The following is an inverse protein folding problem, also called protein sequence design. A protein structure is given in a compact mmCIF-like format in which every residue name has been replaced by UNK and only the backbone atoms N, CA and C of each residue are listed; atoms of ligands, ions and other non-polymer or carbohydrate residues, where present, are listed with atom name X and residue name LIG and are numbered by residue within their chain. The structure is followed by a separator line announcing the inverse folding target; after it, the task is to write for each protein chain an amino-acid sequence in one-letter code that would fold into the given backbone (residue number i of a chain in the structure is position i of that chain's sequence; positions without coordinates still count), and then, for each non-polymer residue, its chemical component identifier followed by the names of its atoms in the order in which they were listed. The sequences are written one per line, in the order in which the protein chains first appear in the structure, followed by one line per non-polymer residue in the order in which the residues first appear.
data_IF_678314158162
#
_entry.id   IF_678314158162
#
_cell.length_a   1.000
_cell.length_b   1.000
_cell.length_c   1.000
_cell.angle_alpha   90.00
_cell.angle_beta   90.00
_cell.angle_gamma   90.00
#
_symmetry.space_group_name_H-M   'P 1'
#
loop_
_entity.id
_entity.type
_entity.pdbx_description
1 polymer ?
#
# COMPACT_ATOMS: atom_id res chain seq x y z
N UNK A 1 17.25 -43.27 -18.71
CA UNK A 1 18.32 -41.72 -19.38
C UNK A 1 16.74 -40.95 -19.13
N UNK A 2 17.11 -39.90 -17.46
CA UNK A 2 15.99 -39.28 -17.40
C UNK A 2 16.87 -38.16 -17.90
N UNK A 3 15.75 -36.95 -17.70
CA UNK A 3 16.60 -35.37 -17.83
C UNK A 3 14.81 -34.85 -18.02
N UNK A 4 14.77 -33.98 -16.75
CA UNK A 4 13.62 -33.12 -15.80
C UNK A 4 13.22 -31.82 -17.15
N UNK A 5 12.04 -31.12 -17.05
CA UNK A 5 11.60 -29.92 -17.50
C UNK A 5 12.17 -28.69 -17.05
N UNK A 6 13.04 -28.01 -17.25
CA UNK A 6 13.35 -26.67 -16.43
C UNK A 6 11.66 -25.35 -15.79
N UNK A 7 11.99 -24.86 -14.62
CA UNK A 7 11.70 -23.39 -14.21
C UNK A 7 10.23 -22.75 -14.71
N UNK A 8 9.18 -22.90 -14.24
CA UNK A 8 8.39 -22.08 -13.72
C UNK A 8 8.89 -21.07 -13.02
N UNK A 9 9.32 -19.84 -13.89
CA UNK A 9 9.38 -18.55 -12.87
C UNK A 9 7.88 -17.74 -12.81
N UNK A 10 7.40 -18.06 -11.84
CA UNK A 10 5.96 -17.26 -11.03
C UNK A 10 6.49 -15.67 -11.68
N UNK A 11 5.21 -15.53 -12.60
CA UNK A 11 4.77 -14.19 -13.08
C UNK A 11 4.59 -13.42 -11.72
N UNK A 12 4.76 -12.36 -10.65
CA UNK A 12 5.15 -11.43 -9.60
C UNK A 12 4.11 -10.96 -10.27
N UNK A 13 2.50 -10.77 -10.50
CA UNK A 13 1.49 -9.15 -11.14
C UNK A 13 1.69 -8.50 -10.19
N UNK A 14 2.10 -7.49 -10.25
CA UNK A 14 2.32 -5.83 -9.70
C UNK A 14 1.01 -5.22 -9.69
N UNK A 15 -0.17 -4.96 -8.39
CA UNK A 15 -1.34 -4.43 -7.93
C UNK A 15 -0.91 -2.68 -7.58
N UNK A 16 -0.75 -1.92 -8.46
CA UNK A 16 -0.39 -0.65 -7.88
C UNK A 16 -2.05 0.03 -8.08
N UNK A 17 -2.37 0.07 -6.72
CA UNK A 17 -3.97 1.02 -7.00
C UNK A 17 -3.88 2.13 -6.10
N UNK A 18 -3.09 2.98 -6.79
CA UNK A 18 -3.25 4.41 -6.33
C UNK A 18 -4.38 5.24 -7.20
N UNK A 19 -5.26 5.99 -6.47
CA UNK A 19 -6.36 6.63 -6.59
C UNK A 19 -6.44 7.57 -7.50
N UNK A 20 -6.98 7.97 -8.50
CA UNK A 20 -7.11 9.12 -9.15
C UNK A 20 -8.38 9.14 -9.65
N UNK A 21 -9.24 9.65 -9.25
CA UNK A 21 -10.46 11.08 -9.61
C UNK A 21 -11.73 11.09 -8.88
N UNK A 22 -11.97 12.11 -8.33
CA UNK A 22 -12.83 13.23 -8.27
C UNK A 22 -14.14 13.08 -7.40
N UNK A 23 -14.19 13.87 -6.91
CA UNK A 23 -15.55 15.02 -6.30
C UNK A 23 -16.28 14.73 -7.45
N UNK A 24 -17.66 14.14 -6.83
CA UNK A 24 -18.92 14.85 -7.31
C UNK A 24 -20.22 15.07 -5.91
N UNK A 25 -20.05 15.72 -5.71
CA UNK A 25 -21.12 16.56 -4.88
C UNK A 25 -22.51 16.03 -4.84
N UNK A 26 -23.26 15.18 -4.00
CA UNK A 26 -24.27 14.34 -3.67
C UNK A 26 -25.12 15.30 -2.86
N UNK A 27 -26.46 15.63 -3.30
CA UNK A 27 -27.79 16.55 -2.56
C UNK A 27 -28.27 15.21 -1.87
N UNK A 28 -28.70 15.83 -0.53
CA UNK A 28 -29.68 14.59 0.26
C UNK A 28 -30.97 14.49 0.23
N UNK A 29 -31.26 14.22 -0.78
CA UNK A 29 -32.52 14.27 -1.02
C UNK A 29 -33.95 13.64 -2.67
N UNK A 30 -32.86 12.73 -3.14
CA UNK A 30 -33.78 12.11 -4.25
C UNK A 30 -33.78 10.23 -3.85
N UNK A 31 -34.66 9.70 -3.19
CA UNK A 31 -35.14 8.19 -3.14
C UNK A 31 -35.33 8.14 -4.47
N UNK A 32 -34.86 7.76 -4.92
CA UNK A 32 -35.02 6.94 -6.35
C UNK A 32 -33.57 6.12 -6.82
N UNK A 33 -33.31 5.12 -7.16
CA UNK A 33 -32.47 3.88 -7.49
C UNK A 33 -32.00 3.81 -9.08
N UNK A 34 -31.56 4.86 -9.67
CA UNK A 34 -31.51 4.55 -11.25
C UNK A 34 -31.11 3.23 -11.78
N UNK A 35 -31.99 3.03 -12.13
CA UNK A 35 -31.62 1.40 -13.14
C UNK A 35 -30.12 1.02 -13.50
N UNK A 36 -29.28 0.01 -13.93
CA UNK A 36 -28.25 -0.31 -14.41
C UNK A 36 -28.39 0.08 -15.38
N UNK A 37 -27.33 0.90 -16.00
CA UNK A 37 -27.51 1.16 -17.41
C UNK A 37 -27.10 -0.02 -18.14
N UNK A 38 -27.05 0.07 -19.48
CA UNK A 38 -26.74 -1.05 -20.32
C UNK A 38 -25.31 -0.66 -20.83
N UNK A 39 -24.42 -1.18 -20.92
CA UNK A 39 -22.91 -1.21 -21.30
C UNK A 39 -22.94 -0.28 -22.73
N UNK A 40 -22.15 0.38 -22.57
CA UNK A 40 -21.89 1.08 -23.84
C UNK A 40 -20.20 1.33 -24.05
N UNK A 41 -20.16 1.14 -24.71
CA UNK A 41 -18.34 0.73 -25.42
C UNK A 41 -17.83 2.16 -25.47
N UNK A 42 -16.83 2.08 -24.18
CA UNK A 42 -15.63 3.36 -23.80
C UNK A 42 -14.52 2.34 -23.41
N UNK A 43 -13.92 2.28 -24.38
CA UNK A 43 -12.38 1.55 -23.74
C UNK A 43 -11.81 2.83 -23.12
N UNK A 44 -12.15 1.82 -21.80
CA UNK A 44 -11.15 1.93 -20.40
C UNK A 44 -10.56 1.15 -19.96
N UNK A 45 -9.33 1.23 -19.56
CA UNK A 45 -8.59 0.19 -18.91
C UNK A 45 -9.23 -0.61 -18.04
N UNK A 46 -10.06 -0.01 -16.76
CA UNK A 46 -10.76 -0.63 -15.95
C UNK A 46 -11.64 -1.81 -16.74
N UNK A 47 -12.05 -1.63 -17.82
CA UNK A 47 -13.19 -2.43 -18.55
C UNK A 47 -11.74 -4.32 -18.92
N UNK A 48 -10.95 -3.77 -19.28
CA UNK A 48 -10.00 -4.87 -19.57
C UNK A 48 -9.05 -5.70 -18.28
N UNK A 49 -9.12 -5.01 -17.19
CA UNK A 49 -9.28 -5.50 -15.95
C UNK A 49 -9.69 -6.81 -15.04
N UNK A 50 -11.20 -6.70 -15.63
CA UNK A 50 -12.20 -7.40 -14.79
C UNK A 50 -12.32 -8.67 -15.67
N UNK A 51 -11.74 -8.67 -17.02
CA UNK A 51 -12.02 -9.83 -17.85
C UNK A 51 -10.81 -11.32 -17.55
N UNK A 52 -9.63 -11.02 -16.69
CA UNK A 52 -8.57 -11.94 -16.54
C UNK A 52 -8.87 -12.10 -15.23
N UNK A 53 -9.50 -11.85 -14.25
CA UNK A 53 -9.96 -12.53 -13.09
C UNK A 53 -11.52 -13.71 -12.77
N UNK A 54 -12.11 -13.99 -13.95
CA UNK A 54 -13.49 -14.10 -13.79
C UNK A 54 -12.61 -15.71 -14.66
N UNK A 55 -11.90 -15.89 -15.25
CA UNK A 55 -11.29 -17.12 -15.65
C UNK A 55 -10.74 -18.41 -15.00
N UNK A 56 -10.04 -17.98 -13.89
CA UNK A 56 -9.49 -18.78 -13.19
C UNK A 56 -10.17 -19.67 -12.13
N UNK A 57 -11.38 -19.40 -11.94
CA UNK A 57 -12.07 -20.39 -11.38
C UNK A 57 -12.83 -21.97 -11.63
N UNK A 58 -11.67 -22.68 -11.55
CA UNK A 58 -12.53 -23.93 -11.93
C UNK A 58 -13.78 -24.64 -10.38
N UNK A 59 -14.33 -25.10 -10.56
CA UNK A 59 -14.91 -25.86 -9.22
C UNK A 59 -15.04 -26.86 -9.08
N UNK A 60 -13.89 -27.55 -8.54
CA UNK A 60 -13.40 -28.84 -8.39
C UNK A 60 -12.43 -28.81 -7.22
N UNK A 61 -12.61 -28.24 -6.33
CA UNK A 61 -11.64 -28.72 -4.67
C UNK A 61 -12.85 -29.31 -3.89
N UNK A 62 -12.15 -30.62 -3.99
CA UNK A 62 -12.94 -31.53 -2.73
C UNK A 62 -11.61 -31.03 -1.07
N UNK A 63 -12.32 -30.85 -0.14
CA UNK A 63 -11.41 -31.48 0.93
C UNK A 63 -11.14 -33.28 1.07
N UNK A 64 -9.65 -32.80 0.88
CA UNK A 64 -9.15 -33.97 1.81
C UNK A 64 -9.19 -33.38 3.24
N UNK A 65 -9.29 -35.34 4.03
CA UNK A 65 -9.38 -34.80 5.69
C UNK A 65 -8.47 -34.47 6.16
N UNK A 66 -9.40 -34.02 7.19
CA UNK A 66 -8.96 -33.25 8.40
C UNK A 66 -7.25 -33.80 8.90
N UNK A 67 -6.03 -33.87 8.45
CA UNK A 67 -5.20 -33.92 9.06
C UNK A 67 -3.97 -32.59 8.94
N UNK A 68 -3.86 -32.08 9.91
CA UNK A 68 -3.21 -30.69 9.97
C UNK A 68 -2.22 -30.27 8.48
N UNK A 69 -2.79 -29.34 7.85
CA UNK A 69 -1.77 -27.99 7.77
C UNK A 69 -2.42 -26.96 8.39
N UNK A 70 -1.41 -26.83 9.73
CA UNK A 70 -1.81 -25.62 9.88
C UNK A 70 -0.64 -24.62 9.31
N UNK A 71 -1.22 -23.93 8.87
CA UNK A 71 -0.32 -22.36 8.19
C UNK A 71 0.54 -21.74 9.42
N UNK A 72 1.48 -22.30 9.98
CA UNK A 72 1.71 -21.83 11.39
C UNK A 72 2.62 -20.51 11.06
N UNK A 73 1.83 -19.49 11.85
CA UNK A 73 2.50 -17.94 12.07
C UNK A 73 3.73 -18.20 12.63
N UNK A 74 4.94 -17.80 12.30
CA UNK A 74 6.17 -17.49 12.68
C UNK A 74 6.00 -17.40 14.13
N UNK A 75 6.93 -18.47 14.76
CA UNK A 75 7.29 -18.75 16.29
C UNK A 75 7.79 -16.90 16.65
N UNK A 76 7.58 -16.63 18.11
CA UNK A 76 7.53 -15.56 18.35
C UNK A 76 8.95 -15.07 18.22
N UNK A 77 10.02 -15.79 18.41
CA UNK A 77 11.52 -15.44 18.16
C UNK A 77 11.46 -14.61 16.41
N UNK A 78 10.97 -15.79 15.54
CA UNK A 78 10.80 -15.18 14.07
C UNK A 78 9.95 -13.97 13.81
N UNK A 79 9.24 -13.77 14.60
CA UNK A 79 7.93 -12.57 14.42
C UNK A 79 8.82 -11.23 15.01
N UNK A 80 10.01 -11.80 15.94
CA UNK A 80 10.80 -10.50 16.48
C UNK A 80 11.81 -10.34 15.98
N UNK A 81 12.20 -10.67 15.16
CA UNK A 81 13.79 -11.04 14.12
C UNK A 81 13.02 -10.13 12.91
N UNK A 82 11.96 -10.38 12.60
CA UNK A 82 10.80 -9.87 11.33
C UNK A 82 11.11 -8.20 11.37
N UNK A 83 10.28 -8.35 12.77
CA UNK A 83 9.78 -6.69 13.59
C UNK A 83 10.99 -5.93 13.19
N UNK A 84 11.95 -6.42 14.10
CA UNK A 84 13.63 -6.02 13.94
C UNK A 84 13.77 -5.30 12.41
N UNK A 85 13.79 -6.14 11.61
CA UNK A 85 14.35 -5.69 10.13
C UNK A 85 13.63 -5.15 10.05
N UNK A 86 11.95 -4.98 9.43
CA UNK A 86 10.90 -3.83 9.34
C UNK A 86 11.35 -2.76 10.32
N UNK A 87 11.90 -2.33 11.32
CA UNK A 87 12.57 -1.17 11.73
C UNK A 87 13.59 -0.75 11.38
N UNK A 88 14.59 -1.39 10.95
CA UNK A 88 15.81 -1.03 10.65
C UNK A 88 15.20 -0.46 8.80
N UNK A 89 14.48 -1.22 8.17
CA UNK A 89 13.98 -0.58 6.93
C UNK A 89 13.52 0.73 7.06
N UNK A 90 12.78 0.80 8.09
CA UNK A 90 12.07 2.15 8.55
C UNK A 90 12.82 3.41 8.71
N UNK A 91 14.08 2.69 9.21
CA UNK A 91 15.03 3.75 9.67
C UNK A 91 15.82 3.95 8.52
N UNK A 92 16.28 3.67 7.82
CA UNK A 92 16.93 3.47 6.43
C UNK A 92 16.28 4.60 5.32
N UNK A 93 14.55 4.21 5.27
CA UNK A 93 13.82 4.81 4.35
C UNK A 93 13.31 6.33 5.12
N UNK A 94 13.34 6.81 6.69
CA UNK A 94 13.52 8.11 7.21
C UNK A 94 14.99 8.75 6.84
N UNK A 95 16.08 7.94 7.08
CA UNK A 95 17.75 8.73 6.38
C UNK A 95 17.26 9.36 5.26
N UNK A 96 17.08 8.65 4.16
CA UNK A 96 16.62 8.59 2.53
C UNK A 96 15.66 9.93 2.43
N UNK A 97 14.27 9.85 3.14
CA UNK A 97 13.42 10.44 3.06
C UNK A 97 13.98 11.80 3.98
N UNK A 98 14.40 11.94 4.71
CA UNK A 98 14.85 13.27 5.49
C UNK A 98 15.99 14.14 4.48
N UNK A 99 16.49 13.18 4.06
CA UNK A 99 18.04 14.17 3.04
C UNK A 99 16.74 14.62 1.54
N UNK A 100 16.37 13.69 1.09
CA UNK A 100 15.77 14.52 0.16
C UNK A 100 13.77 15.21 0.58
N UNK A 101 13.52 15.36 1.81
CA UNK A 101 12.90 16.43 2.38
C UNK A 101 13.81 17.64 2.32
N UNK A 102 14.94 17.39 2.95
CA UNK A 102 15.72 18.68 3.19
C UNK A 102 15.96 19.47 1.47
N UNK A 103 16.49 18.82 0.57
CA UNK A 103 16.29 19.45 -1.00
C UNK A 103 15.12 19.60 -1.19
N UNK A 104 14.30 19.44 -0.85
CA UNK A 104 12.62 19.97 -1.66
C UNK A 104 11.98 20.73 -0.32
N UNK A 105 13.09 20.83 0.35
CA UNK A 105 12.46 21.95 1.70
C UNK A 105 11.76 23.27 1.30
N UNK A 106 12.14 23.87 -0.04
CA UNK A 106 10.92 24.95 -0.72
C UNK A 106 9.57 24.83 -1.10
N UNK A 107 9.44 23.34 -1.18
CA UNK A 107 7.92 22.64 -1.61
C UNK A 107 7.14 22.39 -0.50
N UNK A 108 8.15 21.06 0.12
CA UNK A 108 7.46 20.68 0.65
C UNK A 108 6.41 20.61 2.01
N UNK A 109 5.21 20.95 2.11
CA UNK A 109 4.41 21.06 3.41
C UNK A 109 4.18 19.83 4.03
N UNK A 110 4.58 18.65 3.56
CA UNK A 110 4.34 17.18 4.37
C UNK A 110 5.27 17.41 6.02
N UNK A 111 4.11 16.99 6.94
CA UNK A 111 4.79 17.12 8.45
C UNK A 111 3.46 16.08 8.67
N UNK A 112 3.67 16.07 10.39
CA UNK A 112 2.98 15.64 11.38
C UNK A 112 1.78 16.50 11.36
N UNK A 113 -0.03 15.91 11.25
CA UNK A 113 -0.71 16.93 11.18
C UNK A 113 -1.33 17.80 9.74
N UNK A 114 -0.41 17.67 8.56
CA UNK A 114 -0.96 18.36 7.33
C UNK A 114 -1.85 17.19 6.87
N UNK A 115 -2.08 15.64 7.44
CA UNK A 115 -3.33 14.31 6.94
C UNK A 115 -3.99 14.36 5.94
N UNK A 116 -3.30 15.15 4.90
CA UNK A 116 -3.68 15.00 2.92
C UNK A 116 -3.82 13.92 2.54
N UNK A 117 -2.61 13.17 2.86
CA UNK A 117 -2.79 11.69 2.16
C UNK A 117 -3.88 10.51 3.68
N UNK A 118 -3.82 11.01 4.53
CA UNK A 118 -4.50 9.85 5.41
C UNK A 118 -5.71 9.45 5.14
N UNK A 119 -5.97 9.03 4.03
CA UNK A 119 -7.00 8.11 3.61
C UNK A 119 -7.67 6.61 4.21
N UNK A 120 -8.86 6.35 4.38
CA UNK A 120 -9.22 5.72 4.75
C UNK A 120 -8.85 3.84 4.64
N UNK A 121 -9.33 3.95 3.68
CA UNK A 121 -8.83 2.49 2.78
C UNK A 121 -7.74 1.69 2.60
N UNK A 122 -6.17 2.10 3.50
CA UNK A 122 -4.97 1.93 3.25
C UNK A 122 -5.48 0.73 3.72
N UNK A 123 -4.33 0.22 3.20
CA UNK A 123 -4.00 -1.24 3.44
C UNK A 123 -2.26 -1.48 3.05
N UNK A 124 -2.33 -2.53 4.28
CA UNK A 124 -0.38 -2.59 4.78
C UNK A 124 -0.34 -4.15 4.79
N UNK A 125 1.12 -4.30 4.31
CA UNK A 125 1.41 -5.55 4.86
C UNK A 125 1.23 -6.22 6.08
N UNK A 126 1.09 -7.68 6.30
CA UNK A 126 0.93 -8.13 7.52
C UNK A 126 2.11 -7.49 7.77
N UNK A 127 3.48 -7.89 8.04
CA UNK A 127 4.43 -7.55 8.88
C UNK A 127 4.61 -6.35 8.83
N UNK A 128 3.75 -5.32 8.56
CA UNK A 128 3.87 -4.02 9.06
C UNK A 128 2.67 -3.64 9.92
N UNK A 129 1.47 -4.79 9.41
CA UNK A 129 0.26 -4.47 10.56
C UNK A 129 0.62 -4.93 11.78
N UNK A 130 1.63 -6.14 12.22
CA UNK A 130 2.45 -6.91 13.32
C UNK A 130 2.79 -5.55 13.83
N UNK A 131 3.82 -4.70 13.34
CA UNK A 131 4.53 -3.81 14.00
C UNK A 131 3.85 -3.14 13.88
N UNK A 132 2.98 -2.54 14.12
CA UNK A 132 1.60 -1.36 14.61
C UNK A 132 0.98 -2.31 15.79
N UNK A 133 0.64 -3.37 15.77
CA UNK A 133 -0.03 -4.04 16.91
C UNK A 133 0.73 -4.14 18.65
N UNK A 134 2.27 -4.51 17.55
CA UNK A 134 3.28 -4.54 18.85
C UNK A 134 3.61 -3.10 19.80
N UNK A 135 3.70 -2.08 18.57
CA UNK A 135 4.66 -0.62 19.29
C UNK A 135 3.08 0.03 19.86
N UNK A 136 1.56 -0.60 19.31
CA UNK A 136 0.27 0.65 20.13
C UNK A 136 -0.92 -0.65 20.61
N UNK A 137 -0.60 -1.20 21.48
CA UNK A 137 -1.59 -2.39 21.81
C UNK A 137 -2.61 -1.93 22.49
N UNK A 138 -2.32 -0.81 22.95
CA UNK A 138 -3.81 -0.15 23.85
C UNK A 138 -4.67 0.80 23.06
N UNK A 139 -3.61 1.29 21.98
CA UNK A 139 -4.56 2.23 20.88
C UNK A 139 -5.50 1.35 20.38
N UNK A 140 -5.10 -0.13 19.70
CA UNK A 140 -6.49 -0.70 19.23
C UNK A 140 -7.05 -1.40 19.99
N UNK A 141 -7.10 -1.94 20.79
CA UNK A 141 -7.90 -2.27 22.11
C UNK A 141 -8.87 -1.40 22.46
N UNK A 142 -8.27 -0.60 23.36
CA UNK A 142 -9.39 0.43 23.74
C UNK A 142 -9.55 2.18 23.32
N UNK A 143 -9.00 2.01 21.80
CA UNK A 143 -9.20 3.35 21.50
C UNK A 143 -10.23 3.42 20.28
N UNK A 144 -11.20 4.48 19.98
CA UNK A 144 -11.40 4.87 19.04
C UNK A 144 -11.01 5.10 17.51
N UNK A 145 -10.95 4.20 16.07
CA UNK A 145 -10.89 4.70 15.10
C UNK A 145 -10.55 5.74 14.68
N UNK A 146 -10.45 6.96 14.17
CA UNK A 146 -11.56 8.05 13.37
C UNK A 146 -12.36 7.51 12.74
N UNK A 147 -13.66 8.86 12.08
CA UNK A 147 -14.67 8.47 11.65
C UNK A 147 -14.45 7.99 9.97
N UNK A 148 -15.08 6.98 9.51
CA UNK A 148 -15.02 6.67 7.79
C UNK A 148 -14.37 7.85 6.93
N UNK A 149 -13.89 7.80 6.12
CA UNK A 149 -13.37 8.70 5.24
C UNK A 149 -12.35 9.22 4.84
N UNK A 150 -11.69 9.10 6.63
CA UNK A 150 -10.15 9.64 6.61
C UNK A 150 -9.39 8.10 7.32
N UNK A 151 -8.19 8.16 7.59
CA UNK A 151 -7.50 7.20 8.06
C UNK A 151 -7.76 7.00 9.72
N UNK A 152 -7.94 5.47 9.92
CA UNK A 152 -8.41 5.42 11.06
C UNK A 152 -7.36 5.76 12.40
N UNK A 153 -6.10 6.08 11.86
CA UNK A 153 -5.26 6.65 13.24
C UNK A 153 -4.74 7.80 13.36
N UNK A 154 -5.99 8.47 12.29
CA UNK A 154 -6.06 9.91 12.89
C UNK A 154 -6.73 10.06 14.12
N UNK A 155 -5.45 11.34 14.86
CA UNK A 155 -6.54 12.26 16.01
C UNK A 155 -6.86 13.10 16.16
N UNK A 156 -8.08 13.48 16.55
CA UNK A 156 -9.07 14.79 17.07
C UNK A 156 -7.69 15.74 16.45
N UNK A 157 -7.29 16.41 15.99
CA UNK A 157 -6.11 17.50 15.50
C UNK A 157 -6.01 17.37 14.63
N UNK A 158 -6.16 16.26 13.51
CA UNK A 158 -5.44 15.36 12.40
C UNK A 158 -3.71 15.24 12.12
N UNK A 159 -3.63 14.71 13.70
CA UNK A 159 -1.97 13.87 13.72
C UNK A 159 -2.50 12.82 13.78
N UNK A 160 -1.39 12.20 13.04
CA UNK A 160 -1.15 10.65 13.04
C UNK A 160 -0.48 10.26 14.23
N UNK A 161 -1.69 8.98 15.19
CA UNK A 161 -1.41 8.55 16.61
C UNK A 161 -0.10 7.23 16.41
N UNK A 162 -0.08 6.90 15.24
CA UNK A 162 1.08 6.37 15.24
C UNK A 162 2.10 6.83 14.44
N UNK A 163 2.46 7.47 14.32
CA UNK A 163 3.55 9.02 13.67
C UNK A 163 4.70 8.25 13.81
N UNK A 164 5.61 7.44 14.32
CA UNK A 164 7.10 6.90 14.21
C UNK A 164 6.75 5.20 13.60
N UNK A 165 5.60 4.62 14.03
CA UNK A 165 4.85 2.89 13.31
C UNK A 165 4.77 3.32 11.86
N UNK A 166 4.70 4.59 11.13
CA UNK A 166 4.23 5.01 9.56
C UNK A 166 4.41 3.64 8.79
N UNK A 167 3.32 3.10 8.11
CA UNK A 167 3.82 2.18 7.08
C UNK A 167 4.75 2.59 5.93
N UNK A 168 5.93 2.23 5.29
CA UNK A 168 6.76 2.44 4.34
C UNK A 168 6.23 3.61 3.40
N UNK A 169 4.86 2.80 2.86
CA UNK A 169 4.26 4.29 2.14
C UNK A 169 3.91 5.82 2.34
N UNK A 170 3.69 5.70 3.80
CA UNK A 170 3.26 6.50 5.20
C UNK A 170 4.62 7.83 5.13
N UNK A 171 5.86 7.22 4.79
CA UNK A 171 7.00 8.03 5.26
C UNK A 171 7.61 8.25 3.95
N UNK A 172 7.70 7.96 2.31
CA UNK A 172 7.37 8.89 1.20
C UNK A 172 6.57 9.65 1.16
N UNK A 173 5.36 9.76 1.24
CA UNK A 173 4.41 10.52 0.91
C UNK A 173 4.70 12.26 0.93
N UNK A 174 4.75 12.74 -0.09
CA UNK A 174 4.47 13.94 -0.39
C UNK A 174 6.17 14.53 -0.76
N UNK A 175 6.66 13.82 -0.83
CA UNK A 175 8.45 13.76 -1.54
C UNK A 175 7.66 13.64 -3.05
N UNK A 176 8.77 14.04 -4.10
CA UNK A 176 8.36 13.98 -5.57
C UNK A 176 8.68 12.30 -5.58
N UNK A 177 7.79 11.48 -6.17
CA UNK A 177 7.54 10.05 -6.87
C UNK A 177 8.43 10.10 -7.90
N UNK A 178 9.27 8.63 -8.12
CA UNK A 178 9.52 8.36 -9.47
C UNK A 178 9.53 6.60 -9.22
N UNK A 179 8.54 6.12 -10.25
CA UNK A 179 8.07 4.82 -10.94
C UNK A 179 8.26 4.63 -11.64
N UNK A 180 9.36 2.99 -12.19
CA UNK A 180 9.50 2.58 -13.35
C UNK A 180 9.32 1.22 -13.28
N UNK A 181 8.50 1.23 -14.70
CA UNK A 181 7.70 -0.18 -14.44
C UNK A 181 8.16 -0.59 -15.71
N UNK A 182 7.19 -1.80 -16.08
CA UNK A 182 7.23 -2.17 -18.08
C UNK A 182 5.89 -2.08 -18.53
N UNK A 183 5.85 -1.34 -19.39
CA UNK A 183 4.68 -1.20 -19.89
C UNK A 183 3.86 -2.48 -20.97
N UNK A 184 2.73 -3.01 -21.54
CA UNK A 184 2.22 -4.18 -22.50
C UNK A 184 3.63 -4.26 -23.45
N UNK A 185 4.14 -3.72 -24.15
CA UNK A 185 4.96 -4.01 -25.01
C UNK A 185 6.36 -4.53 -24.31
N UNK A 186 6.42 -4.12 -22.78
CA UNK A 186 7.44 -4.91 -23.12
C UNK A 186 8.64 -3.92 -22.51
N UNK A 187 8.23 -2.26 -22.84
CA UNK A 187 9.29 -1.28 -22.83
C UNK A 187 9.04 -0.49 -21.24
N UNK A 188 10.27 -0.46 -20.63
CA UNK A 188 10.77 0.43 -20.13
C UNK A 188 9.84 2.09 -19.53
N UNK A 189 8.92 1.92 -18.60
CA UNK A 189 8.22 3.35 -18.33
C UNK A 189 8.59 3.73 -17.33
N UNK A 190 8.81 5.61 -16.97
CA UNK A 190 8.94 6.07 -15.69
C UNK A 190 7.71 7.11 -15.84
N UNK A 191 7.43 6.65 -14.77
CA UNK A 191 6.23 8.29 -14.21
C UNK A 191 6.60 8.79 -12.85
N UNK A 192 6.12 9.72 -12.72
CA UNK A 192 7.05 10.88 -11.39
C UNK A 192 5.71 11.63 -11.45
N UNK A 193 5.65 11.61 -10.09
CA UNK A 193 4.01 12.17 -9.11
C UNK A 193 4.52 13.06 -7.98
N UNK A 194 4.04 13.49 -7.39
CA UNK A 194 4.08 14.41 -6.00
C UNK A 194 2.70 14.99 -5.57
N UNK A 195 2.83 15.26 -4.02
CA UNK A 195 1.36 15.73 -3.77
C UNK A 195 1.09 16.69 -4.10
N UNK A 196 -0.20 17.03 -4.43
CA UNK A 196 -1.25 18.27 -5.13
C UNK A 196 -0.44 19.38 -4.28
N UNK A 197 -0.46 19.36 -2.28
CA UNK A 197 0.05 20.52 -1.78
C UNK A 197 1.33 21.28 -2.15
N UNK A 198 2.73 20.28 -2.41
CA UNK A 198 4.07 20.34 -2.97
C UNK A 198 4.33 20.75 -4.62
N UNK A 199 3.10 20.97 -5.09
CA UNK A 199 3.65 20.70 -6.94
C UNK A 199 4.64 21.92 -6.91
N UNK A 200 3.62 23.34 -5.83
CA UNK A 200 4.59 24.79 -6.23
C UNK A 200 5.30 25.21 -5.31
N UNK A 201 6.44 25.91 -5.42
CA UNK A 201 7.89 26.07 -4.62
C UNK A 201 9.40 25.74 -5.40
N UNK A 202 9.14 24.63 -6.56
CA UNK A 202 10.41 24.24 -7.17
C UNK A 202 9.93 24.08 -8.36
N UNK A 203 10.97 23.46 -9.29
CA UNK A 203 10.96 22.69 -11.11
C UNK A 203 10.00 22.23 -10.95
N UNK A 204 9.53 21.69 -12.25
CA UNK A 204 8.71 21.21 -12.53
C UNK A 204 9.49 19.19 -12.35
N UNK A 205 8.64 18.60 -12.10
CA UNK A 205 8.57 16.91 -11.49
C UNK A 205 9.58 16.44 -12.97
N UNK A 206 9.33 17.09 -13.96
CA UNK A 206 9.81 16.30 -15.68
C UNK A 206 11.45 17.01 -15.45
N UNK A 207 11.83 18.19 -14.64
CA UNK A 207 13.10 18.89 -14.30
C UNK A 207 14.00 18.52 -13.73
N UNK A 208 13.48 17.51 -12.48
CA UNK A 208 14.23 16.87 -11.27
C UNK A 208 15.14 16.19 -12.08
N UNK A 209 16.34 15.76 -11.56
CA UNK A 209 17.23 14.78 -11.37
C UNK A 209 16.85 13.83 -10.67
N UNK A 210 17.44 12.36 -11.01
CA UNK A 210 16.35 11.16 -11.00
C UNK A 210 16.92 10.83 -9.49
N UNK A 211 17.72 11.19 -8.65
CA UNK A 211 18.58 11.37 -7.43
C UNK A 211 18.00 12.43 -6.63
N UNK A 212 17.04 13.57 -7.23
CA UNK A 212 15.70 14.55 -6.32
C UNK A 212 14.62 13.65 -6.30
N UNK A 213 14.12 12.41 -6.91
CA UNK A 213 13.02 11.79 -6.90
C UNK A 213 13.07 10.75 -5.49
N UNK A 214 12.51 9.79 -4.97
CA UNK A 214 11.93 9.03 -4.25
C UNK A 214 11.90 7.80 -5.27
N UNK A 215 12.06 6.93 -5.42
CA UNK A 215 12.64 5.48 -6.46
C UNK A 215 11.58 4.77 -5.53
N UNK A 216 10.34 4.55 -5.43
CA UNK A 216 9.09 3.57 -5.23
C UNK A 216 9.80 2.43 -5.13
N UNK A 217 10.23 1.58 -6.15
CA UNK A 217 10.47 0.08 -6.38
C UNK A 217 10.94 -0.56 -5.92
N UNK A 218 12.26 0.02 -5.06
CA UNK A 218 13.19 -0.70 -4.21
C UNK A 218 12.85 -1.36 -3.18
N UNK A 219 12.05 -0.01 -2.30
CA UNK A 219 11.59 -0.13 -0.77
C UNK A 219 10.61 -1.70 -1.09
N UNK A 220 9.76 -1.26 -2.03
CA UNK A 220 8.47 -2.26 -2.02
C UNK A 220 9.24 -3.52 -2.13
N UNK A 221 10.33 -3.54 -3.02
CA UNK A 221 10.73 -5.15 -3.37
C UNK A 221 10.92 -5.83 -1.79
N UNK A 222 12.07 -4.96 -1.10
CA UNK A 222 12.05 -4.77 -0.37
C UNK A 222 11.53 -5.73 1.05
N UNK A 223 10.25 -4.72 1.45
CA UNK A 223 8.98 -4.84 1.80
C UNK A 223 8.37 -6.35 1.53
N UNK A 224 8.50 -6.98 0.22
CA UNK A 224 7.85 -8.03 -0.25
C UNK A 224 8.86 -9.06 0.17
N UNK A 225 10.20 -8.91 0.27
CA UNK A 225 11.06 -9.93 0.71
C UNK A 225 11.02 -10.49 2.23
N UNK A 226 10.37 -8.79 3.19
CA UNK A 226 10.43 -9.47 4.49
C UNK A 226 9.10 -9.80 4.58
N UNK A 227 7.62 -9.10 4.40
CA UNK A 227 6.61 -10.08 3.51
C UNK A 227 6.70 -11.54 3.63
N UNK A 228 7.47 -11.88 2.84
CA UNK A 228 7.49 -13.19 2.05
C UNK A 228 7.93 -14.19 3.59
N UNK A 229 9.23 -13.67 4.00
CA UNK A 229 9.75 -14.10 5.42
C UNK A 229 8.85 -14.15 6.28
N UNK A 230 7.74 -13.05 6.66
CA UNK A 230 6.94 -13.24 7.47
C UNK A 230 6.17 -14.39 7.55
N UNK A 231 4.90 -14.42 6.23
CA UNK A 231 3.53 -15.00 6.12
C UNK A 231 4.26 -17.02 5.64
N UNK A 232 5.22 -16.75 4.71
CA UNK A 232 5.64 -18.00 4.17
C UNK A 232 4.89 -18.43 2.94
N UNK A 233 3.99 -17.21 2.34
CA UNK A 233 3.32 -17.23 1.40
C UNK A 233 2.15 -16.17 0.78
N UNK A 234 0.94 -17.01 0.43
CA UNK A 234 0.28 -15.06 -0.10
C UNK A 234 -0.19 -14.56 0.76
N UNK A 235 0.26 -13.57 0.88
CA UNK A 235 -0.06 -12.70 2.18
C UNK A 235 -1.34 -11.62 2.37
N UNK A 236 -2.34 -11.72 2.89
CA UNK A 236 -3.60 -10.70 2.64
C UNK A 236 -2.85 -9.52 3.30
N UNK A 237 -3.35 -8.34 2.11
CA UNK A 237 -3.32 -6.91 3.34
C UNK A 237 -4.00 -6.83 4.00
N UNK A 238 -3.70 -6.54 5.39
CA UNK A 238 -4.59 -5.59 6.28
C UNK A 238 -4.78 -4.19 6.36
N UNK A 239 -6.19 -4.41 6.70
CA UNK A 239 -6.94 -2.96 6.60
C UNK A 239 -6.37 -1.93 7.60
N UNK A 240 -5.49 -1.00 7.77
CA UNK A 240 -5.46 -0.23 8.91
C UNK A 240 -6.69 0.12 9.77
N UNK A 241 -7.63 -0.05 9.36
CA UNK A 241 -8.74 0.62 9.99
C UNK A 241 -9.75 -1.29 10.87
N UNK A 242 -9.13 -2.09 10.12
CA UNK A 242 -9.14 -3.55 10.69
C UNK A 242 -8.55 -4.10 11.66
N UNK A 243 -7.34 -3.41 12.07
CA UNK A 243 -6.83 -3.56 12.88
C UNK A 243 -6.89 -3.22 14.31
N UNK A 244 -7.91 -2.44 14.65
CA UNK A 244 -8.61 -1.50 16.17
C UNK A 244 -9.80 -2.97 16.30
N UNK A 245 -9.71 -2.94 17.63
CA UNK A 245 -11.03 -4.21 17.90
C UNK A 245 -12.34 -3.62 17.25
N UNK A 246 -13.10 -4.67 17.13
CA UNK A 246 -14.63 -5.12 16.55
C UNK A 246 -15.10 -5.06 17.77
N UNK A 247 -16.17 -3.86 18.40
CA UNK A 247 -16.46 -3.56 19.36
C UNK A 247 -18.24 -3.65 18.95
#
# INVERSE_FOLDING_TARGET
MANRPGSRTSRVQFSISWATRHRRTIDPGSSSWPERPAARDTGSVVAIFWRVCDEALTPEWKPRGREEFDPLLPNEDEIESCCADLAALHEEIDCEVQQLAARHAPRLQCRRGCGACCLDDLTVTTIEAEGIRRAHPALLSEGKPHPPGRCAFLGSEGDCRIYAERPSVCRSQGLPLRVVFENVAGELEELRDICELNVEGGPPLSALDEEDCWLVGVVELRLIALEERFVGGESPRASLRGLFARR
#
